data_IF_523392856160
#
_entry.id   IF_523392856160
#
_cell.length_a   1.000
_cell.length_b   1.000
_cell.length_c   1.000
_cell.angle_alpha   90.00
_cell.angle_beta   90.00
_cell.angle_gamma   90.00
#
_symmetry.space_group_name_H-M   'P 1'
#
loop_
_entity.id
_entity.type
_entity.pdbx_description
1 polymer ?
#
# COMPACT_ATOMS: atom_id res chain seq x y z
N UNK A 1 -18.28 6.22 22.93
CA UNK A 1 -17.96 6.14 21.89
C UNK A 1 -18.56 4.46 21.03
N UNK A 2 -18.87 4.64 20.03
CA UNK A 2 -18.88 3.42 19.00
C UNK A 2 -17.77 2.59 18.87
N UNK A 3 -17.34 1.49 19.15
CA UNK A 3 -15.91 0.57 18.85
C UNK A 3 -15.70 0.72 17.72
N UNK A 4 -14.17 1.00 17.04
CA UNK A 4 -13.32 0.96 15.77
C UNK A 4 -13.95 0.17 15.14
N UNK A 5 -14.22 -1.52 15.88
CA UNK A 5 -14.35 -3.06 14.95
C UNK A 5 -15.42 -3.66 16.13
N UNK A 6 -16.04 -4.48 14.79
CA UNK A 6 -16.93 -5.10 15.63
C UNK A 6 -17.15 -6.41 14.61
N UNK A 7 -17.27 -7.82 15.70
CA UNK A 7 -16.94 -9.03 14.58
C UNK A 7 -18.79 -9.51 13.98
N UNK A 8 -20.32 -8.60 14.51
CA UNK A 8 -21.22 -8.55 14.02
C UNK A 8 -21.49 -7.57 13.62
N UNK A 9 -21.54 -7.10 12.68
CA UNK A 9 -22.64 -6.20 11.46
C UNK A 9 -23.80 -5.55 12.50
N UNK A 10 -24.20 -4.32 12.72
CA UNK A 10 -25.48 -3.62 13.32
C UNK A 10 -26.42 -4.31 12.49
N UNK A 11 -27.39 -4.66 12.77
CA UNK A 11 -28.74 -4.99 12.08
C UNK A 11 -29.07 -3.91 11.23
N UNK A 12 -28.93 -2.89 11.25
CA UNK A 12 -29.55 -1.57 10.36
C UNK A 12 -28.19 -1.14 9.39
N UNK A 13 -27.57 -1.91 8.99
CA UNK A 13 -26.66 -1.97 7.79
C UNK A 13 -26.81 -2.71 6.90
N UNK A 14 -26.21 -1.99 5.73
CA UNK A 14 -26.55 -3.28 4.18
C UNK A 14 -25.45 -3.28 3.50
N UNK A 15 -24.88 -3.92 2.76
CA UNK A 15 -23.96 -4.11 1.61
C UNK A 15 -23.74 -3.14 0.69
N UNK A 16 -23.03 -1.75 0.57
CA UNK A 16 -23.41 -0.55 -0.37
C UNK A 16 -22.96 -0.83 -1.63
N UNK A 17 -21.37 -0.99 -1.41
CA UNK A 17 -20.36 -1.91 -2.13
C UNK A 17 -19.55 -3.10 -2.43
N UNK A 18 -18.89 -3.36 -3.32
CA UNK A 18 -17.48 -3.94 -3.39
C UNK A 18 -16.91 -3.83 -4.37
N UNK A 19 -15.14 -3.42 -3.42
CA UNK A 19 -14.29 -2.96 -4.48
C UNK A 19 -13.28 -4.74 -4.91
N UNK A 20 -13.22 -4.77 -5.50
CA UNK A 20 -12.46 -5.96 -6.14
C UNK A 20 -10.89 -5.71 -6.48
N UNK A 21 -9.98 -5.86 -6.28
CA UNK A 21 -8.77 -6.05 -6.96
C UNK A 21 -8.26 -7.33 -7.71
N UNK A 22 -8.38 -8.42 -7.04
CA UNK A 22 -8.15 -10.05 -8.11
C UNK A 22 -8.96 -9.90 -9.58
N UNK A 23 -10.49 -9.49 -9.51
CA UNK A 23 -11.30 -9.35 -10.98
C UNK A 23 -10.70 -8.33 -11.59
N UNK A 24 -11.02 -8.17 -13.03
CA UNK A 24 -11.05 -6.77 -13.66
C UNK A 24 -12.05 -6.38 -13.73
N UNK A 25 -12.46 -5.62 -13.08
CA UNK A 25 -13.52 -4.14 -12.38
C UNK A 25 -12.70 -3.18 -12.66
N UNK A 26 -13.58 -1.57 -12.55
CA UNK A 26 -13.23 -0.49 -12.82
C UNK A 26 -12.08 -0.14 -12.03
N UNK A 27 -12.51 -0.06 -10.83
CA UNK A 27 -11.61 0.44 -10.05
C UNK A 27 -10.12 -0.77 -9.75
N UNK A 28 -10.32 -1.64 -10.25
CA UNK A 28 -9.06 -2.52 -10.45
C UNK A 28 -7.74 -1.82 -11.65
N UNK A 29 -8.72 -1.41 -12.92
CA UNK A 29 -8.28 -1.08 -14.18
C UNK A 29 -7.34 0.53 -13.17
N UNK A 30 -8.36 1.25 -12.98
CA UNK A 30 -7.81 2.63 -12.57
C UNK A 30 -6.85 2.38 -11.14
N UNK A 31 -6.88 1.03 -10.30
CA UNK A 31 -5.29 0.86 -9.13
C UNK A 31 -4.44 0.88 -10.39
N UNK A 32 -4.68 -0.23 -11.89
CA UNK A 32 -3.35 -0.67 -12.29
C UNK A 32 -2.62 0.43 -13.38
N UNK A 33 -3.43 1.63 -13.58
CA UNK A 33 -3.03 2.72 -14.55
C UNK A 33 -2.49 3.67 -13.23
N UNK A 34 -2.92 3.81 -12.09
CA UNK A 34 -2.36 4.52 -10.93
C UNK A 34 -1.16 4.13 -10.68
N UNK A 35 -0.92 2.92 -10.43
CA UNK A 35 0.73 1.95 -9.93
C UNK A 35 1.57 2.40 -11.64
N UNK A 36 1.09 2.36 -12.62
CA UNK A 36 2.01 3.05 -14.02
C UNK A 36 2.38 3.98 -13.30
N UNK A 37 1.33 5.26 -13.77
CA UNK A 37 1.86 6.47 -13.45
C UNK A 37 2.55 7.04 -12.03
N UNK A 38 2.57 6.11 -11.08
CA UNK A 38 3.17 6.24 -10.00
C UNK A 38 4.67 5.70 -9.97
N UNK A 39 5.10 4.55 -11.17
CA UNK A 39 6.19 4.35 -11.45
C UNK A 39 6.79 5.17 -12.33
N UNK A 40 6.41 5.40 -13.98
CA UNK A 40 6.83 6.32 -14.71
C UNK A 40 7.39 7.66 -14.68
N UNK A 41 6.01 8.25 -14.03
CA UNK A 41 6.38 9.55 -13.95
C UNK A 41 7.60 10.45 -12.74
N UNK A 42 7.79 9.72 -11.66
CA UNK A 42 9.25 9.92 -10.80
C UNK A 42 10.43 9.41 -11.49
N UNK A 43 10.31 8.91 -12.72
CA UNK A 43 11.30 8.00 -12.89
C UNK A 43 11.65 9.15 -13.99
N UNK A 44 10.84 9.43 -14.53
CA UNK A 44 11.35 10.50 -15.89
C UNK A 44 11.32 11.84 -15.50
N UNK A 45 11.07 12.37 -13.98
CA UNK A 45 11.31 13.51 -13.62
C UNK A 45 12.70 13.01 -12.74
N UNK A 46 13.14 12.47 -12.10
CA UNK A 46 14.84 12.33 -11.72
C UNK A 46 15.35 12.26 -12.75
N UNK A 47 15.22 10.96 -13.78
CA UNK A 47 16.24 10.64 -14.54
C UNK A 47 17.47 11.27 -14.84
N UNK A 48 16.87 12.84 -15.63
CA UNK A 48 17.83 13.36 -16.00
C UNK A 48 18.84 14.06 -14.62
N UNK A 49 18.28 14.02 -13.76
CA UNK A 49 19.60 14.82 -12.56
C UNK A 49 20.61 12.89 -11.90
N UNK A 50 20.02 12.11 -12.16
CA UNK A 50 20.52 10.85 -11.79
C UNK A 50 20.13 9.41 -12.86
N UNK A 51 21.47 9.37 -13.83
CA UNK A 51 20.93 8.32 -14.60
C UNK A 51 21.42 7.57 -14.16
N UNK A 52 20.79 6.45 -15.29
CA UNK A 52 21.41 4.74 -14.22
C UNK A 52 22.36 4.55 -14.86
N UNK A 53 23.31 5.02 -15.36
CA UNK A 53 24.57 4.58 -15.41
C UNK A 53 25.49 4.87 -14.30
N UNK A 54 24.94 5.62 -13.09
CA UNK A 54 24.87 5.93 -11.69
C UNK A 54 25.61 4.29 -11.04
N UNK A 55 24.06 3.65 -11.70
CA UNK A 55 23.98 2.23 -11.16
C UNK A 55 25.33 1.37 -11.45
N UNK A 56 25.53 1.04 -12.36
CA UNK A 56 26.01 0.31 -13.36
C UNK A 56 27.33 0.68 -13.97
N UNK A 57 29.03 0.47 -13.18
CA UNK A 57 29.84 0.46 -13.32
C UNK A 57 30.26 -0.53 -14.51
N UNK A 58 30.84 -0.32 -15.55
CA UNK A 58 31.23 -0.56 -16.43
C UNK A 58 32.46 -1.52 -16.88
N UNK A 59 33.06 -1.06 -15.67
CA UNK A 59 34.37 -1.75 -15.17
C UNK A 59 34.10 -3.27 -14.10
N UNK A 60 33.23 -4.02 -13.81
CA UNK A 60 33.03 -5.15 -13.29
C UNK A 60 31.11 -5.62 -13.04
N UNK A 61 31.15 -6.12 -14.48
CA UNK A 61 29.72 -6.46 -14.30
C UNK A 61 29.28 -7.81 -12.91
N UNK A 62 30.33 -8.42 -12.37
CA UNK A 62 29.91 -9.21 -11.33
C UNK A 62 30.11 -8.33 -9.84
N UNK A 63 30.03 -7.06 -9.73
CA UNK A 63 29.64 -6.00 -8.74
C UNK A 63 28.76 -5.45 -8.77
N UNK A 64 28.14 -5.57 -10.48
CA UNK A 64 26.52 -4.80 -11.03
C UNK A 64 25.43 -6.15 -10.52
N UNK A 65 25.74 -7.07 -10.76
CA UNK A 65 24.99 -8.32 -10.61
C UNK A 65 24.77 -8.64 -9.43
N UNK A 66 26.02 -8.68 -8.41
CA UNK A 66 25.52 -8.46 -6.92
C UNK A 66 24.72 -7.85 -6.50
N UNK A 67 24.90 -6.00 -6.64
CA UNK A 67 24.13 -4.68 -6.58
C UNK A 67 22.66 -5.33 -6.85
N UNK A 68 22.32 -5.57 -8.18
CA UNK A 68 21.10 -5.69 -8.89
C UNK A 68 20.01 -7.01 -7.54
N UNK A 69 21.28 -8.16 -7.53
CA UNK A 69 20.32 -9.57 -6.61
C UNK A 69 20.10 -8.82 -4.94
N UNK A 70 21.34 -7.82 -4.59
CA UNK A 70 20.89 -7.16 -3.25
C UNK A 70 20.18 -6.35 -3.32
N UNK A 71 19.72 -5.28 -4.26
CA UNK A 71 18.29 -4.85 -4.10
C UNK A 71 17.19 -5.06 -4.69
N UNK A 72 17.45 -6.18 -5.08
CA UNK A 72 16.28 -7.33 -5.17
C UNK A 72 15.53 -7.83 -3.50
N UNK A 73 16.29 -8.17 -2.95
CA UNK A 73 16.47 -8.99 -1.89
C UNK A 73 15.76 -7.64 -1.24
N UNK A 74 16.67 -6.25 -0.79
CA UNK A 74 16.45 -5.33 -0.25
C UNK A 74 14.38 -4.65 -0.64
N UNK A 75 14.44 -4.78 -1.40
CA UNK A 75 13.17 -4.36 -2.20
C UNK A 75 12.15 -5.90 -1.35
N UNK A 76 12.35 -6.73 -1.69
CA UNK A 76 11.15 -7.72 -1.35
C UNK A 76 11.28 -7.31 0.76
N UNK A 77 12.41 -7.08 1.19
CA UNK A 77 12.27 -7.04 2.50
C UNK A 77 11.49 -5.83 2.97
N UNK A 78 12.15 -4.49 2.25
CA UNK A 78 10.58 -3.53 2.07
C UNK A 78 9.36 -3.89 2.61
N UNK A 79 9.15 -4.69 0.99
CA UNK A 79 7.61 -5.06 0.83
C UNK A 79 6.78 -5.34 2.17
N UNK A 80 7.58 -6.59 2.65
CA UNK A 80 7.10 -7.19 4.31
C UNK A 80 7.70 -6.27 5.59
N UNK A 81 8.14 -5.48 5.15
CA UNK A 81 8.44 -4.80 6.42
C UNK A 81 7.10 -3.66 6.22
N UNK A 82 7.05 -2.91 5.41
CA UNK A 82 5.80 -2.19 4.96
C UNK A 82 4.53 -3.22 5.40
N UNK A 83 4.11 -3.93 4.94
CA UNK A 83 2.77 -4.88 5.38
C UNK A 83 2.94 -4.95 7.11
N UNK A 84 3.93 -5.58 7.41
CA UNK A 84 4.02 -5.40 8.94
C UNK A 84 3.84 -4.03 9.46
N UNK A 85 4.28 -3.05 9.52
CA UNK A 85 3.80 -2.02 10.01
C UNK A 85 2.27 -1.79 9.54
N UNK A 86 2.02 -1.48 8.19
CA UNK A 86 0.43 -1.53 8.16
C UNK A 86 -0.56 -2.45 8.94
N UNK A 87 0.07 -3.39 9.12
CA UNK A 87 -0.87 -4.42 10.52
C UNK A 87 -1.08 -3.84 11.37
N UNK A 88 0.27 -3.88 12.40
CA UNK A 88 0.53 -2.91 13.51
C UNK A 88 -0.32 -1.66 13.83
N UNK A 89 -0.66 -1.07 12.31
CA UNK A 89 -1.54 -0.14 12.60
C UNK A 89 -2.94 -0.53 12.66
N UNK A 90 -2.82 -1.17 11.91
CA UNK A 90 -4.53 -2.02 11.40
C UNK A 90 -4.92 -2.44 13.47
N UNK A 91 -4.14 -2.76 13.71
CA UNK A 91 -4.42 -3.75 14.94
C UNK A 91 -4.15 -2.49 16.34
N UNK A 92 -3.39 -1.75 15.61
CA UNK A 92 -3.48 -0.28 17.17
C UNK A 92 -4.89 0.54 17.21
N UNK A 93 -5.34 0.76 15.68
CA UNK A 93 -6.20 2.03 15.61
C UNK A 93 -7.22 1.50 15.04
N UNK A 94 -7.57 0.32 14.89
CA UNK A 94 -8.23 -0.61 14.28
C UNK A 94 -8.87 -1.94 16.04
N UNK A 95 -8.23 -2.05 16.98
CA UNK A 95 -8.11 -3.04 17.85
C UNK A 95 -9.15 -4.15 17.25
N UNK A 96 -8.77 -4.75 16.27
CA UNK A 96 -8.54 -5.84 15.80
C UNK A 96 -7.67 -7.00 15.59
N UNK A 97 -8.05 -7.85 15.48
CA UNK A 97 -7.09 -9.21 14.70
C UNK A 97 -6.76 -8.82 13.18
N UNK A 98 -5.41 -8.76 13.01
CA UNK A 98 -4.80 -8.86 11.78
C UNK A 98 -4.32 -9.86 10.85
N UNK A 99 -4.82 -10.28 10.01
CA UNK A 99 -4.43 -11.19 8.65
C UNK A 99 -3.53 -10.86 7.62
N UNK A 100 -2.68 -12.10 7.54
CA UNK A 100 -1.88 -11.52 6.67
C UNK A 100 -1.67 -12.51 4.93
N UNK A 101 -2.43 -11.98 3.81
CA UNK A 101 -2.82 -12.43 2.73
C UNK A 101 -1.04 -13.12 1.83
N UNK A 102 -0.94 -13.75 1.43
CA UNK A 102 0.43 -13.72 0.52
C UNK A 102 0.00 -13.53 -0.53
N UNK A 103 0.48 -12.72 -0.93
CA UNK A 103 0.18 -13.11 -3.09
C UNK A 103 1.59 -12.58 -3.89
N UNK A 104 1.89 -14.18 -4.10
CA UNK A 104 3.86 -14.02 -4.70
C UNK A 104 4.33 -13.53 -3.45
N UNK A 105 5.20 -12.70 -4.01
CA UNK A 105 6.24 -11.89 -3.26
C UNK A 105 5.64 -10.92 -1.67
N UNK A 106 4.21 -10.27 -2.41
CA UNK A 106 3.65 -9.49 -1.85
C UNK A 106 3.08 -10.50 -0.58
N UNK A 107 3.15 -9.26 0.47
CA UNK A 107 2.15 -9.59 2.01
C UNK A 107 1.39 -8.30 2.28
N UNK A 108 0.09 -8.79 2.07
CA UNK A 108 -0.72 -7.77 2.66
C UNK A 108 -1.08 -8.09 3.74
N UNK A 109 -1.42 -6.58 4.46
CA UNK A 109 -2.13 -7.02 6.12
C UNK A 109 -3.61 -7.03 5.71
N UNK A 110 -4.37 -7.05 6.68
CA UNK A 110 -6.20 -6.50 6.04
C UNK A 110 -6.55 -7.09 7.19
N UNK A 111 -8.11 -6.70 7.33
CA UNK A 111 -9.39 -7.27 8.55
C UNK A 111 -9.91 -8.42 8.84
N UNK A 112 -9.08 -9.54 7.87
CA UNK A 112 -10.27 -10.81 7.49
C UNK A 112 -11.77 -10.09 7.56
N UNK A 113 -12.29 -10.91 9.01
CA UNK A 113 -13.83 -11.40 9.00
C UNK A 113 -14.13 -10.20 9.82
N UNK A 114 -13.28 -9.17 10.56
CA UNK A 114 -14.12 -8.10 10.95
C UNK A 114 -14.38 -6.94 10.38
N UNK A 115 -15.51 -6.22 11.11
CA UNK A 115 -15.97 -4.94 10.30
C UNK A 115 -15.28 -3.76 10.95
N UNK A 116 -14.86 -2.91 10.39
CA UNK A 116 -14.07 -1.78 10.96
C UNK A 116 -14.79 -0.27 10.41
N UNK A 117 -14.58 0.79 11.25
CA UNK A 117 -15.03 1.96 11.05
C UNK A 117 -13.92 2.34 10.27
N UNK A 118 -14.51 2.97 8.89
CA UNK A 118 -14.18 3.66 7.76
C UNK A 118 -12.76 4.58 7.93
N UNK A 119 -13.32 5.36 9.12
CA UNK A 119 -12.04 6.70 9.28
C UNK A 119 -10.89 5.53 10.21
N UNK A 120 -11.20 4.61 11.03
CA UNK A 120 -10.80 3.82 11.62
C UNK A 120 -8.93 2.82 10.43
N UNK A 121 -9.80 2.62 9.74
CA UNK A 121 -8.93 2.10 8.38
C UNK A 121 -8.21 2.82 7.57
N UNK A 122 -9.27 4.29 7.01
CA UNK A 122 -8.40 5.13 6.58
C UNK A 122 -6.82 5.79 7.51
N UNK A 123 -7.44 5.97 8.67
CA UNK A 123 -6.09 5.81 9.57
C UNK A 123 -4.99 5.26 9.27
N UNK A 124 -5.67 3.96 9.67
CA UNK A 124 -4.55 2.86 9.93
C UNK A 124 -3.68 2.57 8.54
N UNK A 125 -4.21 3.41 7.02
CA UNK A 125 -4.19 3.01 6.03
C UNK A 125 -3.10 3.91 5.23
N UNK A 126 -3.52 4.92 5.61
CA UNK A 126 -2.72 6.14 5.17
C UNK A 126 -1.19 6.54 5.98
N UNK A 127 -1.30 6.27 7.22
CA UNK A 127 -0.43 6.93 8.15
C UNK A 127 1.01 6.15 7.65
N UNK A 128 0.80 4.63 8.00
CA UNK A 128 2.33 3.65 7.55
C UNK A 128 2.45 4.22 6.08
N UNK A 129 1.63 4.81 5.08
CA UNK A 129 1.70 4.35 3.53
C UNK A 129 2.83 6.18 3.51
N UNK A 130 2.39 7.47 4.43
CA UNK A 130 2.89 8.53 3.91
C UNK A 130 4.06 8.08 4.81
N UNK A 131 4.06 7.76 6.20
CA UNK A 131 5.74 7.48 6.74
C UNK A 131 6.63 6.48 6.05
N UNK A 132 6.33 5.22 5.60
CA UNK A 132 6.83 4.62 4.47
C UNK A 132 7.62 5.10 3.82
N UNK A 133 6.75 5.27 2.76
CA UNK A 133 6.96 6.18 1.44
C UNK A 133 8.32 7.78 2.14
N UNK A 134 7.32 8.24 2.63
CA UNK A 134 8.49 9.29 2.90
C UNK A 134 9.93 9.05 4.03
N UNK A 135 10.08 8.44 4.20
CA UNK A 135 11.59 7.44 4.66
C UNK A 135 12.51 7.07 3.62
N UNK A 136 11.48 6.27 2.59
CA UNK A 136 12.62 6.13 1.35
C UNK A 136 13.17 6.84 0.68
N UNK A 137 11.97 8.12 0.32
CA UNK A 137 12.28 9.08 -0.50
C UNK A 137 13.31 9.61 0.57
N UNK A 138 13.57 9.97 1.53
CA UNK A 138 14.28 10.71 2.40
C UNK A 138 15.49 10.13 1.86
N UNK A 139 15.31 8.83 2.50
CA UNK A 139 16.70 8.07 2.54
C UNK A 139 17.58 8.49 0.95
N UNK A 140 16.51 8.31 -0.21
CA UNK A 140 17.49 8.53 -1.49
C UNK A 140 18.00 9.74 -1.82
N UNK A 141 17.79 10.79 -1.03
CA UNK A 141 18.45 12.02 -1.06
C UNK A 141 19.13 12.00 -0.40
N UNK A 142 19.73 11.62 0.33
CA UNK A 142 20.52 11.64 1.68
C UNK A 142 21.49 10.63 1.12
N UNK A 143 21.45 9.74 0.77
CA UNK A 143 22.72 8.73 0.68
C UNK A 143 23.31 9.29 -0.53
N UNK A 144 25.07 9.09 -1.12
CA UNK A 144 25.25 9.17 -2.15
C UNK A 144 24.94 9.14 -3.39
N UNK A 145 25.17 9.96 -4.29
CA UNK A 145 24.59 9.67 -5.81
C UNK A 145 24.54 8.16 -6.42
N UNK A 146 25.62 7.18 -5.87
CA UNK A 146 25.76 5.94 -6.26
C UNK A 146 24.79 4.70 -6.22
N UNK A 147 24.04 5.03 -4.46
CA UNK A 147 23.36 4.96 -4.37
C UNK A 147 22.50 5.04 -4.12
N UNK A 148 21.62 6.19 -4.79
CA UNK A 148 20.52 6.54 -4.90
C UNK A 148 19.32 6.01 -5.35
N UNK A 149 19.72 5.47 -6.52
CA UNK A 149 18.48 4.26 -7.10
C UNK A 149 18.32 3.23 -6.10
N UNK A 150 19.04 2.54 -4.99
CA UNK A 150 18.17 1.80 -4.57
C UNK A 150 16.99 2.19 -3.51
N UNK A 151 16.92 2.56 -2.28
CA UNK A 151 15.96 3.99 -1.98
C UNK A 151 15.14 4.20 -2.97
N UNK A 152 15.01 4.79 -3.53
CA UNK A 152 14.39 5.64 -4.92
C UNK A 152 13.27 3.96 -5.13
N UNK A 153 14.24 2.77 -5.93
CA UNK A 153 13.28 2.03 -6.30
C UNK A 153 12.54 1.74 -4.93
N UNK A 154 12.85 1.27 -4.11
CA UNK A 154 12.38 0.86 -3.24
C UNK A 154 11.16 1.48 -2.37
N UNK A 155 10.86 2.70 -2.80
CA UNK A 155 9.92 3.85 -2.26
C UNK A 155 9.12 3.30 -3.50
N UNK A 156 9.30 3.87 -5.04
CA UNK A 156 8.60 3.45 -5.93
C UNK A 156 7.31 2.14 -5.71
N UNK A 157 8.54 1.26 -5.60
CA UNK A 157 7.55 -0.42 -5.45
C UNK A 157 6.74 -0.05 -4.50
N UNK A 158 7.11 0.64 -3.11
CA UNK A 158 6.32 0.55 -2.00
C UNK A 158 5.19 1.33 -2.69
N UNK A 159 5.58 2.64 -3.21
CA UNK A 159 4.52 3.53 -3.37
C UNK A 159 3.58 2.63 -4.59
N UNK A 160 3.68 2.18 -5.72
CA UNK A 160 2.78 1.51 -6.62
C UNK A 160 2.25 0.21 -5.95
N UNK A 161 2.66 -0.15 -4.70
CA UNK A 161 1.47 -1.27 -3.78
C UNK A 161 0.86 -0.76 -3.09
N UNK A 162 0.66 0.77 -2.88
CA UNK A 162 -0.55 1.33 -2.45
C UNK A 162 -1.67 1.39 -3.10
N UNK A 163 -1.50 1.75 -4.97
CA UNK A 163 -2.41 1.64 -5.31
C UNK A 163 -3.72 1.34 -5.53
N UNK A 164 -3.57 0.24 -4.87
CA UNK A 164 -5.23 -0.16 -5.24
C UNK A 164 -5.92 0.09 -3.50
N UNK A 165 -4.94 0.47 -2.62
CA UNK A 165 -5.42 1.00 -1.08
C UNK A 165 -5.87 2.34 -1.10
N UNK A 166 -5.06 3.33 -2.40
CA UNK A 166 -5.52 4.62 -2.93
C UNK A 166 -6.69 4.76 -3.36
N UNK A 167 -6.75 4.48 -4.48
CA UNK A 167 -8.14 3.87 -5.25
C UNK A 167 -9.17 3.32 -4.10
N UNK A 168 -9.53 2.43 -3.06
CA UNK A 168 -10.27 2.15 -2.11
C UNK A 168 -10.35 3.27 -0.64
N UNK A 169 -9.64 4.11 -0.53
CA UNK A 169 -9.44 5.70 0.06
C UNK A 169 -10.27 6.40 -0.72
N UNK A 170 -10.11 6.50 -2.00
CA UNK A 170 -11.14 7.77 -3.04
C UNK A 170 -12.54 7.55 -2.87
N UNK A 171 -12.72 6.24 -3.09
CA UNK A 171 -14.32 5.54 -3.06
C UNK A 171 -14.89 5.62 -1.08
N UNK A 172 -14.09 5.03 -0.36
CA UNK A 172 -14.39 5.31 1.37
C UNK A 172 -14.41 6.65 1.63
N UNK A 173 -13.88 7.52 1.30
CA UNK A 173 -14.18 9.11 1.30
C UNK A 173 -15.24 9.31 0.77
N UNK A 174 -15.87 9.09 -0.19
CA UNK A 174 -17.37 9.36 -0.54
C UNK A 174 -18.42 8.71 -0.20
N UNK A 175 -18.19 7.83 1.03
CA UNK A 175 -19.20 6.73 1.83
C UNK A 175 -19.41 8.22 2.91
N UNK A 176 -20.41 7.29 4.04
CA UNK A 176 -21.07 8.10 5.08
C UNK A 176 -19.76 7.37 6.29
N UNK A 177 -19.48 8.74 7.09
CA UNK A 177 -18.44 8.65 8.57
C UNK A 177 -18.52 7.60 9.13
N UNK A 178 -19.71 7.05 9.42
CA UNK A 178 -20.22 5.70 10.19
C UNK A 178 -20.23 4.27 9.72
N UNK A 179 -19.64 4.39 8.18
CA UNK A 179 -19.58 3.24 7.58
C UNK A 179 -18.72 2.19 7.98
N UNK A 180 -19.02 0.86 8.02
CA UNK A 180 -18.27 -0.09 7.90
C UNK A 180 -17.55 -1.23 6.67
N UNK A 181 -16.56 -1.50 6.85
CA UNK A 181 -15.55 -2.11 5.83
C UNK A 181 -15.01 -3.30 6.19
N UNK A 182 -15.15 -4.39 5.58
CA UNK A 182 -13.89 -5.29 5.34
C UNK A 182 -13.44 -5.49 4.75
N UNK A 183 -12.38 -5.60 4.79
CA UNK A 183 -10.46 -5.75 3.70
C UNK A 183 -9.90 -6.82 4.03
N UNK A 184 -10.66 -7.89 2.83
CA UNK A 184 -9.94 -9.44 2.98
C UNK A 184 -8.32 -9.51 2.01
N UNK A 185 -8.18 -8.63 1.71
CA UNK A 185 -6.63 -8.31 1.27
C UNK A 185 -7.07 -8.18 -0.31
N UNK A 186 -8.17 -8.78 -0.90
CA UNK A 186 -8.30 -8.77 -2.20
C UNK A 186 -9.33 -8.05 -3.14
N UNK A 187 -10.27 -7.89 -1.91
CA UNK A 187 -11.55 -7.12 -1.77
C UNK A 187 -11.82 -6.36 -0.69
N UNK A 188 -12.59 -5.62 -0.72
CA UNK A 188 -13.18 -3.90 -0.08
C UNK A 188 -14.70 -4.03 0.15
N UNK A 189 -15.29 -4.62 0.81
CA UNK A 189 -17.02 -4.53 1.32
C UNK A 189 -17.73 -3.55 2.17
N UNK A 190 -18.02 -2.30 1.72
CA UNK A 190 -18.29 -1.39 2.20
C UNK A 190 -20.00 -1.54 2.49
N UNK A 191 -20.39 -1.27 4.04
CA UNK A 191 -21.48 -1.34 4.69
C UNK A 191 -22.14 0.51 5.14
N UNK A 192 -23.10 0.58 4.39
CA UNK A 192 -23.77 2.29 4.87
C UNK A 192 -25.04 1.64 5.70
N UNK A 193 -25.02 2.94 6.89
CA UNK A 193 -26.05 2.67 7.75
C UNK A 193 -27.50 2.54 6.75
N UNK A 194 -28.56 2.11 6.97
CA UNK A 194 -29.81 1.83 6.23
C UNK A 194 -30.23 3.48 6.41
N UNK A 195 -30.92 4.15 5.73
CA UNK A 195 -31.51 5.36 5.95
C UNK A 195 -32.73 5.11 6.12
N UNK A 196 -33.62 5.59 7.63
CA UNK A 196 -34.35 5.10 8.36
C UNK A 196 -35.79 6.25 7.86
#
# INVERSE_FOLDING_TARGET
MKPNSCEALPGNYHLSRTIDFVNMSRENVIGLLLTLVLLVVPVLLVLPSHPFSLMFSAQNAFFSLLYCAGAFLLMVLSMRLQAKLHGFCLFKTCDCPVEYVSMGFYLVACTGRVYVRRNAWLTATLIPAFVWCGMLLTAAFVVSEQWFWLPFLMFLVSLSGWAGKFVGTAVLLRQPADSYLQDDGGTIKIYTPTEA
#
